data_IF_118428834860
#
_entry.id   IF_118428834860
#
_cell.length_a   1.000
_cell.length_b   1.000
_cell.length_c   1.000
_cell.angle_alpha   90.00
_cell.angle_beta   90.00
_cell.angle_gamma   90.00
#
_symmetry.space_group_name_H-M   'P 1'
#
loop_
_entity.id
_entity.type
_entity.pdbx_description
1 polymer ?
#
# COMPACT_ATOMS: atom_id res chain seq x y z
N UNK A 1 13.16 12.68 -18.36
CA UNK A 1 12.98 12.14 -17.26
C UNK A 1 14.08 10.77 -17.26
N UNK A 2 14.62 10.71 -16.85
CA UNK A 2 15.01 8.96 -17.29
C UNK A 2 14.66 8.08 -16.52
N UNK A 3 14.20 6.84 -17.15
CA UNK A 3 13.47 6.03 -16.83
C UNK A 3 13.88 5.11 -15.35
N UNK A 4 15.42 5.18 -14.93
CA UNK A 4 15.65 5.44 -13.69
C UNK A 4 15.41 6.52 -12.27
N UNK A 5 15.20 7.83 -12.66
CA UNK A 5 14.09 8.30 -11.94
C UNK A 5 13.17 8.41 -11.67
N UNK A 6 12.03 8.11 -12.74
CA UNK A 6 10.90 7.53 -11.99
C UNK A 6 10.69 6.52 -11.09
N UNK A 7 11.17 5.14 -11.67
CA UNK A 7 11.61 4.20 -10.40
C UNK A 7 11.94 4.66 -9.12
N UNK A 8 12.83 5.40 -9.20
CA UNK A 8 13.23 5.88 -7.37
C UNK A 8 12.45 6.46 -7.45
N UNK A 9 12.09 7.29 -7.75
CA UNK A 9 10.44 8.07 -7.21
C UNK A 9 9.29 7.26 -6.45
N UNK A 10 8.84 6.27 -7.62
CA UNK A 10 8.20 5.79 -7.27
C UNK A 10 8.27 4.44 -6.16
N UNK A 11 9.81 3.96 -6.31
CA UNK A 11 9.99 3.26 -5.01
C UNK A 11 10.09 4.22 -3.19
N UNK A 12 10.53 5.72 -3.37
CA UNK A 12 10.46 5.99 -2.31
C UNK A 12 8.80 6.43 -1.77
N UNK A 13 7.63 6.48 -3.49
CA UNK A 13 6.74 6.81 -2.47
C UNK A 13 5.87 4.89 -2.02
N UNK A 14 6.29 4.31 -2.42
CA UNK A 14 5.88 2.73 -2.17
C UNK A 14 6.90 2.22 -0.44
N UNK A 15 7.73 2.96 -0.72
CA UNK A 15 8.44 3.06 0.76
C UNK A 15 7.43 3.44 1.98
N UNK A 16 7.15 4.65 1.12
CA UNK A 16 6.58 5.48 2.47
C UNK A 16 5.23 4.67 2.88
N UNK A 17 4.62 4.37 1.53
CA UNK A 17 2.82 3.55 1.64
C UNK A 17 3.10 2.11 2.65
N UNK A 18 4.25 1.51 2.33
CA UNK A 18 4.44 0.26 3.33
C UNK A 18 4.71 0.46 4.70
N UNK A 19 5.81 1.27 4.92
CA UNK A 19 6.24 1.80 6.34
C UNK A 19 5.31 2.35 6.91
N UNK A 20 4.12 3.10 6.41
CA UNK A 20 2.88 3.30 7.09
C UNK A 20 2.03 2.42 7.74
N UNK A 21 2.02 2.26 9.04
CA UNK A 21 0.99 1.61 9.76
C UNK A 21 -0.30 1.51 9.31
N UNK A 22 -1.11 0.23 8.76
CA UNK A 22 -2.63 -0.08 7.86
C UNK A 22 -2.74 -1.35 8.53
N UNK A 23 -3.54 -1.78 7.71
CA UNK A 23 -4.22 -3.09 7.82
C UNK A 23 -3.03 -4.03 7.51
N UNK A 24 -2.67 -4.09 6.74
CA UNK A 24 -1.65 -4.97 5.97
C UNK A 24 -0.22 -5.37 7.45
N UNK A 25 -0.03 -4.11 7.85
CA UNK A 25 0.48 -4.11 9.09
C UNK A 25 0.65 -4.61 10.28
N UNK A 26 -0.72 -4.53 10.21
CA UNK A 26 -1.79 -4.78 11.50
C UNK A 26 -1.92 -6.35 11.28
N UNK A 27 -2.15 -7.42 10.09
CA UNK A 27 -2.33 -8.42 9.48
C UNK A 27 -0.80 -9.69 9.70
N UNK A 28 0.01 -8.66 9.83
CA UNK A 28 1.09 -9.21 9.81
C UNK A 28 1.61 -9.29 11.08
N UNK A 29 1.95 -8.52 11.54
CA UNK A 29 1.70 -8.37 13.44
C UNK A 29 1.30 -9.44 13.72
N UNK A 30 -0.28 -9.50 13.73
CA UNK A 30 -0.98 -10.38 14.41
C UNK A 30 -0.34 -11.70 13.80
N UNK A 31 -0.01 -12.33 12.84
CA UNK A 31 0.31 -13.58 12.43
C UNK A 31 1.12 -13.96 13.35
N UNK A 32 2.24 -12.73 13.08
CA UNK A 32 3.89 -12.95 13.51
C UNK A 32 3.54 -13.35 15.09
N UNK A 33 2.66 -12.87 15.89
CA UNK A 33 2.51 -12.80 17.36
C UNK A 33 1.40 -14.07 17.86
N UNK A 34 1.07 -14.56 17.27
CA UNK A 34 -0.43 -15.51 17.61
C UNK A 34 0.11 -17.00 16.71
N UNK A 35 -0.17 -16.70 15.28
CA UNK A 35 0.23 -18.10 14.76
C UNK A 35 1.37 -18.40 14.05
N UNK A 36 2.29 -17.73 14.49
CA UNK A 36 3.73 -17.82 13.74
C UNK A 36 4.29 -17.72 12.93
N UNK A 37 5.40 -17.58 12.43
CA UNK A 37 6.11 -16.98 11.61
C UNK A 37 5.68 -17.55 10.19
N UNK A 38 5.57 -18.90 9.87
CA UNK A 38 4.94 -19.24 8.62
C UNK A 38 3.48 -18.74 7.77
N UNK A 39 3.09 -18.31 8.87
CA UNK A 39 1.28 -18.22 8.52
C UNK A 39 1.98 -16.42 8.63
N UNK A 40 2.77 -16.00 9.29
CA UNK A 40 2.78 -14.21 9.00
C UNK A 40 3.15 -14.10 7.54
N UNK A 41 3.68 -14.86 7.07
CA UNK A 41 5.07 -15.03 5.65
C UNK A 41 3.78 -15.27 4.36
N UNK A 42 2.95 -16.27 5.01
CA UNK A 42 1.73 -16.96 3.80
C UNK A 42 0.78 -15.08 3.75
N UNK A 43 0.33 -14.72 5.26
CA UNK A 43 -0.52 -13.82 5.01
C UNK A 43 0.69 -12.63 4.08
N UNK A 44 2.21 -12.55 4.26
CA UNK A 44 2.59 -11.57 3.24
C UNK A 44 2.77 -12.15 1.58
N UNK A 45 3.12 -13.33 1.36
CA UNK A 45 2.61 -13.84 0.08
C UNK A 45 1.42 -13.24 -0.53
N UNK A 46 0.27 -13.36 0.37
CA UNK A 46 -1.39 -13.10 0.05
C UNK A 46 -1.18 -11.62 -0.43
N UNK A 47 -0.97 -10.53 0.33
CA UNK A 47 -0.69 -8.95 0.48
C UNK A 47 -0.06 -8.73 -0.69
N UNK A 48 0.99 -9.17 -0.79
CA UNK A 48 2.29 -9.35 -2.17
C UNK A 48 1.18 -9.77 -3.46
N UNK A 49 0.29 -11.02 -3.80
CA UNK A 49 -0.18 -11.12 -4.70
C UNK A 49 -1.66 -9.79 -4.96
N UNK A 50 -1.78 -9.36 -3.68
CA UNK A 50 -2.87 -8.29 -4.23
C UNK A 50 -2.34 -6.87 -4.79
N UNK A 51 -0.94 -6.76 -4.40
CA UNK A 51 -0.33 -6.01 -4.80
C UNK A 51 0.05 -5.78 -6.35
N UNK A 52 0.76 -7.50 -6.64
CA UNK A 52 0.33 -7.32 -8.39
C UNK A 52 -0.55 -7.27 -9.23
N UNK A 53 -1.94 -8.20 -8.51
CA UNK A 53 -3.60 -7.67 -8.95
C UNK A 53 -3.73 -6.20 -9.24
N UNK A 54 -3.38 -5.37 -8.45
CA UNK A 54 -3.49 -3.62 -8.47
C UNK A 54 -2.29 -3.47 -9.92
N UNK A 55 -1.23 -3.86 -9.55
CA UNK A 55 -0.15 -3.35 -10.28
C UNK A 55 -0.39 -3.60 -12.06
N UNK A 56 -0.71 -5.01 -12.27
CA UNK A 56 -1.53 -5.45 -13.32
C UNK A 56 -2.75 -4.50 -13.51
N UNK A 57 -3.86 -4.62 -12.96
CA UNK A 57 -4.73 -3.67 -12.68
C UNK A 57 -4.84 -2.06 -13.92
N UNK A 58 -3.73 -1.63 -12.80
CA UNK A 58 -3.26 0.00 -12.89
C UNK A 58 -2.78 -0.01 -14.55
N UNK A 59 -2.08 -0.84 -15.04
CA UNK A 59 -0.98 -0.66 -15.94
C UNK A 59 -2.03 -1.02 -16.98
N UNK A 60 -2.91 -2.01 -17.36
CA UNK A 60 -3.94 -2.24 -18.26
C UNK A 60 -4.76 -1.08 -18.32
N UNK A 61 -5.66 -1.13 -17.00
CA UNK A 61 -6.79 -0.15 -16.50
C UNK A 61 -6.61 1.58 -17.44
N UNK A 62 -5.47 1.65 -16.72
CA UNK A 62 -5.19 3.41 -16.87
C UNK A 62 -4.60 3.72 -18.38
N UNK A 63 -3.81 3.22 -18.66
CA UNK A 63 -3.33 3.40 -20.25
C UNK A 63 -4.87 2.80 -21.30
N UNK A 64 -5.46 2.30 -21.25
CA UNK A 64 -6.83 1.84 -21.49
C UNK A 64 -7.99 3.53 -21.43
N UNK A 65 -7.71 3.83 -19.90
CA UNK A 65 -8.88 4.98 -20.11
C UNK A 65 -8.58 6.33 -20.61
N UNK A 66 -6.68 6.16 -20.58
CA UNK A 66 -6.55 7.52 -21.71
C UNK A 66 -5.98 7.65 -22.58
N UNK A 67 -6.20 5.96 -23.67
CA UNK A 67 -6.49 6.10 -24.55
C UNK A 67 -8.09 6.61 -25.28
N UNK A 68 -8.70 6.21 -24.62
CA UNK A 68 -10.51 6.37 -24.41
C UNK A 68 -10.80 7.59 -24.63
N UNK A 69 -10.44 8.53 -23.46
CA UNK A 69 -10.63 9.55 -23.23
C UNK A 69 -9.82 10.35 -22.53
N UNK A 70 -9.10 11.21 -22.40
CA UNK A 70 -8.27 12.14 -21.73
C UNK A 70 -8.87 12.78 -20.58
N UNK A 71 -10.16 13.27 -20.93
CA UNK A 71 -11.32 13.82 -20.15
C UNK A 71 -11.23 12.93 -18.62
N UNK A 72 -11.49 11.57 -18.96
CA UNK A 72 -11.94 10.40 -18.07
C UNK A 72 -11.02 10.41 -17.21
N UNK A 73 -9.49 10.60 -17.93
CA UNK A 73 -8.09 9.95 -17.56
C UNK A 73 -7.76 11.39 -16.33
N UNK A 74 -8.41 12.93 -16.25
CA UNK A 74 -8.22 13.67 -15.42
C UNK A 74 -9.03 13.73 -14.47
N UNK A 75 -10.43 13.24 -14.50
CA UNK A 75 -11.09 12.89 -13.87
C UNK A 75 -10.82 11.93 -12.22
N UNK A 76 -10.51 10.95 -13.09
CA UNK A 76 -9.73 9.91 -12.39
C UNK A 76 -8.19 10.08 -11.29
N UNK A 77 -7.77 11.26 -12.22
CA UNK A 77 -6.56 12.02 -11.51
C UNK A 77 -7.08 13.19 -10.17
N UNK A 78 -8.10 13.96 -10.58
CA UNK A 78 -8.50 14.48 -10.02
C UNK A 78 -9.05 13.73 -8.12
N UNK A 79 -9.93 12.93 -8.64
CA UNK A 79 -10.39 11.46 -7.73
C UNK A 79 -9.17 11.00 -6.79
N UNK A 80 -8.28 10.66 -7.70
CA UNK A 80 -6.55 9.78 -6.94
C UNK A 80 -6.15 10.66 -6.12
N UNK A 81 -6.09 12.37 -6.70
CA UNK A 81 -5.40 13.41 -5.48
C UNK A 81 -6.24 13.93 -4.27
N UNK A 82 -7.52 13.80 -4.63
CA UNK A 82 -8.41 14.22 -3.64
C UNK A 82 -8.30 13.33 -2.65
N UNK A 83 -8.64 11.77 -2.80
CA UNK A 83 -8.57 10.60 -2.14
C UNK A 83 -7.37 10.40 -0.94
N UNK A 84 -5.39 10.61 -2.02
CA UNK A 84 -4.86 10.60 -1.13
C UNK A 84 -4.38 12.22 -0.22
N UNK A 85 -4.80 13.25 -0.44
CA UNK A 85 -4.86 14.40 0.40
C UNK A 85 -5.98 13.94 1.42
N UNK A 86 -7.41 13.20 1.29
CA UNK A 86 -8.15 12.83 3.05
C UNK A 86 -7.40 11.91 3.09
N UNK A 87 -6.58 10.87 2.81
CA UNK A 87 -5.85 9.49 3.58
C UNK A 87 -4.47 10.53 4.53
N UNK A 88 -3.84 11.34 3.71
CA UNK A 88 -2.91 12.40 4.20
C UNK A 88 -3.35 13.49 5.63
N UNK A 89 -4.23 13.85 5.38
CA UNK A 89 -5.26 14.52 6.56
C UNK A 89 -5.53 13.99 7.66
N UNK A 90 -6.09 12.09 7.27
CA UNK A 90 -6.02 11.61 8.51
C UNK A 90 -4.99 11.03 9.17
N UNK A 91 -4.03 10.67 8.29
CA UNK A 91 -2.59 10.27 9.05
C UNK A 91 -2.35 11.55 10.22
N UNK A 92 -2.04 12.69 9.30
CA UNK A 92 -1.98 14.01 10.48
C UNK A 92 -2.88 14.10 11.50
N UNK A 93 -4.13 13.52 11.44
CA UNK A 93 -5.12 13.99 12.99
C UNK A 93 -4.58 12.66 13.70
N UNK A 94 -4.50 11.49 13.19
CA UNK A 94 -3.96 10.25 14.44
C UNK A 94 -2.93 10.42 15.21
N UNK A 95 -1.74 11.46 14.07
CA UNK A 95 -0.31 11.98 15.18
C UNK A 95 -0.90 12.64 15.58
N UNK A 96 -1.75 13.80 15.49
CA UNK A 96 -1.89 14.50 16.65
C UNK A 96 -3.06 14.08 18.30
N UNK A 97 -2.78 12.50 17.69
CA UNK A 97 -3.91 11.98 18.95
C UNK A 97 -5.78 12.09 18.56
N UNK A 98 -6.04 12.77 17.54
CA UNK A 98 -7.53 13.03 17.42
C UNK A 98 -8.28 12.04 16.72
N UNK A 99 -7.71 11.22 16.46
CA UNK A 99 -8.50 9.64 15.70
C UNK A 99 -7.82 8.53 16.46
N UNK A 100 -9.23 7.95 16.63
CA UNK A 100 -9.21 6.17 17.42
C UNK A 100 -8.59 5.31 16.09
N UNK A 101 -7.66 4.43 16.03
CA UNK A 101 -7.62 3.47 15.23
C UNK A 101 -8.72 2.49 15.28
N UNK A 102 -9.28 2.93 13.64
CA UNK A 102 -10.49 1.54 13.98
C UNK A 102 -9.82 0.33 13.29
N UNK A 103 -9.96 -0.29 14.55
CA UNK A 103 -9.84 -2.11 14.73
C UNK A 103 -10.82 -2.44 14.37
N UNK A 104 -10.72 -2.67 13.18
CA UNK A 104 -11.34 -4.18 12.63
C UNK A 104 -11.24 -5.21 13.77
N UNK A 105 -12.19 -5.48 14.74
CA UNK A 105 -12.91 -6.42 15.26
C UNK A 105 -13.48 -7.41 14.87
N UNK A 106 -12.87 -8.48 14.31
CA UNK A 106 -13.70 -9.42 13.47
C UNK A 106 -12.47 -10.71 14.78
N UNK A 107 -13.57 -10.67 15.33
CA UNK A 107 -13.30 -12.26 16.36
C UNK A 107 -14.73 -12.95 15.89
N UNK A 108 -14.00 -13.85 14.95
CA UNK A 108 -15.09 -15.08 15.08
C UNK A 108 -14.01 -16.42 15.44
N UNK A 109 -14.36 -17.14 16.67
CA UNK A 109 -13.08 -17.82 17.29
C UNK A 109 -13.90 -19.19 16.65
N UNK A 110 -13.02 -19.87 16.06
CA UNK A 110 -13.08 -21.23 14.72
C UNK A 110 -12.11 -22.05 15.58
N UNK A 111 -12.67 -23.17 15.76
CA UNK A 111 -11.44 -24.64 16.47
C UNK A 111 -10.44 -24.85 15.81
N UNK A 112 -9.65 -25.41 15.73
CA UNK A 112 -8.02 -25.50 15.60
C UNK A 112 -8.00 -26.04 14.17
N UNK A 113 -7.89 -25.78 12.90
CA UNK A 113 -7.58 -26.33 12.07
C UNK A 113 -6.35 -26.88 11.52
N UNK A 114 -6.17 -27.50 10.47
CA UNK A 114 -4.50 -28.33 10.14
C UNK A 114 -3.76 -26.91 9.58
N UNK A 115 -2.23 -27.75 10.18
CA UNK A 115 -1.46 -26.42 9.74
C UNK A 115 -1.04 -25.56 8.20
N UNK A 116 -1.87 -26.77 7.67
CA UNK A 116 -1.82 -26.37 6.21
C UNK A 116 -3.06 -25.47 5.65
N UNK A 117 -4.57 -26.02 6.22
CA UNK A 117 -5.25 -24.93 6.36
C UNK A 117 -5.35 -23.28 6.86
N UNK A 118 -4.58 -23.50 8.22
CA UNK A 118 -4.28 -22.11 8.48
C UNK A 118 -3.36 -21.11 7.45
N UNK A 119 -2.19 -21.85 7.13
CA UNK A 119 -1.57 -21.25 5.71
C UNK A 119 -2.57 -20.96 4.94
N UNK A 120 -3.43 -21.55 4.35
CA UNK A 120 -4.24 -20.73 2.80
C UNK A 120 -4.98 -19.84 3.72
N UNK A 121 -5.53 -19.96 4.78
CA UNK A 121 -6.37 -19.11 5.60
C UNK A 121 -5.78 -17.57 5.56
N UNK A 122 -4.78 -17.92 6.16
CA UNK A 122 -3.81 -16.55 6.12
C UNK A 122 -2.84 -15.92 4.97
N UNK A 123 -3.04 -17.08 4.21
CA UNK A 123 -2.82 -16.31 2.71
C UNK A 123 -3.83 -15.51 1.87
N UNK A 124 -5.19 -16.01 2.04
CA UNK A 124 -6.38 -15.45 1.39
C UNK A 124 -6.77 -14.59 2.43
N UNK A 125 -6.71 -14.11 3.54
CA UNK A 125 -6.52 -13.11 4.39
C UNK A 125 -6.11 -11.84 3.82
N UNK A 126 -4.68 -12.23 3.72
CA UNK A 126 -3.70 -11.09 3.38
C UNK A 126 -4.22 -10.87 2.00
N UNK A 127 -4.24 -11.39 1.07
CA UNK A 127 -5.03 -11.09 -0.32
C UNK A 127 -6.16 -10.05 -0.32
N UNK A 128 -7.04 -10.85 0.28
CA UNK A 128 -8.38 -10.11 0.30
C UNK A 128 -8.58 -8.81 1.15
N UNK A 129 -7.72 -8.70 1.98
CA UNK A 129 -7.43 -7.27 3.00
C UNK A 129 -6.58 -6.22 1.71
N UNK A 130 -5.83 -6.88 0.89
CA UNK A 130 -4.55 -5.74 0.21
C UNK A 130 -5.96 -5.74 -0.93
N UNK A 131 -6.85 -6.38 -1.51
CA UNK A 131 -7.31 -6.24 -2.65
C UNK A 131 -8.66 -5.10 -2.65
N UNK A 132 -9.41 -5.44 -1.37
CA UNK A 132 -10.34 -4.91 -0.33
C UNK A 132 -10.18 -3.38 -0.21
N UNK A 133 -8.09 -3.30 -0.29
CA UNK A 133 -8.22 -2.02 0.90
C UNK A 133 -7.87 -0.84 -0.23
N UNK A 134 -8.65 0.17 -0.11
CA UNK A 134 -9.05 0.89 -0.75
C UNK A 134 -7.78 2.41 -0.97
N UNK A 135 -6.92 1.96 -0.02
CA UNK A 135 -5.82 2.74 0.01
C UNK A 135 -5.06 2.18 -1.19
N UNK A 136 -4.85 1.12 -1.52
CA UNK A 136 -4.16 0.60 -2.47
C UNK A 136 -4.73 0.67 -3.72
N UNK A 137 -5.73 0.76 -3.88
CA UNK A 137 -6.47 0.74 -5.23
C UNK A 137 -6.29 1.77 -5.73
N UNK A 138 -6.85 2.89 -4.96
CA UNK A 138 -6.92 4.27 -5.18
C UNK A 138 -5.56 5.08 -5.89
N UNK A 139 -4.24 4.33 -4.62
CA UNK A 139 -2.86 4.48 -5.17
C UNK A 139 -2.29 3.97 -6.05
N UNK A 140 -2.69 2.90 -6.86
CA UNK A 140 -2.15 1.90 -8.03
C UNK A 140 -2.59 2.86 -8.96
N UNK A 141 -4.18 2.86 -9.15
CA UNK A 141 -4.72 3.58 -10.46
C UNK A 141 -4.66 4.94 -10.65
N UNK A 142 -4.23 5.43 -9.71
CA UNK A 142 -4.02 7.27 -9.54
C UNK A 142 -2.67 7.49 -9.69
N UNK A 143 -1.55 6.95 -9.13
CA UNK A 143 -0.40 7.68 -9.08
C UNK A 143 0.89 6.73 -9.76
N UNK A 144 0.42 5.37 -10.03
CA UNK A 144 1.16 4.49 -10.73
C UNK A 144 1.52 4.79 -12.13
N UNK A 145 0.53 5.07 -13.03
CA UNK A 145 0.33 5.84 -14.43
C UNK A 145 1.26 6.99 -14.38
N UNK A 146 1.68 7.85 -13.76
CA UNK A 146 2.37 8.62 -13.55
C UNK A 146 4.24 8.37 -13.62
N UNK A 147 4.68 7.29 -12.93
CA UNK A 147 5.89 6.22 -13.30
C UNK A 147 6.03 5.99 -14.53
N UNK A 148 5.10 5.82 -15.50
CA UNK A 148 5.24 5.25 -16.77
C UNK A 148 5.82 6.34 -17.82
N UNK A 149 7.06 6.19 -18.01
CA UNK A 149 7.54 7.33 -19.35
C UNK A 149 6.57 6.81 -20.72
N UNK A 150 6.31 7.76 -21.03
CA UNK A 150 5.61 7.56 -23.16
C UNK A 150 6.16 6.77 -24.00
N UNK A 151 7.66 6.75 -23.16
CA UNK A 151 8.44 5.91 -24.32
C UNK A 151 8.52 4.20 -23.66
N UNK A 152 7.85 3.64 -22.66
CA UNK A 152 8.27 2.44 -22.55
C UNK A 152 6.46 1.82 -22.10
N UNK A 153 7.18 0.10 -22.71
CA UNK A 153 5.54 -0.23 -22.87
C UNK A 153 5.16 0.18 -21.40
N UNK A 154 3.60 0.20 -21.55
CA UNK A 154 3.10 0.53 -20.03
C UNK A 154 2.96 -0.54 -19.40
N UNK A 155 2.77 -1.82 -19.96
CA UNK A 155 2.43 -3.36 -19.05
C UNK A 155 3.95 -3.51 -18.14
N UNK A 156 4.77 -3.63 -19.26
CA UNK A 156 6.14 -4.11 -18.71
C UNK A 156 6.52 -2.96 -17.19
N UNK A 157 6.22 -1.61 -17.75
CA UNK A 157 6.75 -1.28 -16.45
C UNK A 157 5.93 -1.02 -15.07
N UNK A 158 4.35 -0.73 -15.69
CA UNK A 158 4.13 -0.96 -14.63
C UNK A 158 3.90 -2.58 -13.45
N UNK A 159 4.45 -3.07 -13.89
CA UNK A 159 4.80 -4.73 -13.96
C UNK A 159 6.05 -4.76 -13.18
N UNK A 160 6.93 -3.99 -13.60
CA UNK A 160 8.53 -3.32 -12.69
C UNK A 160 7.75 -3.15 -11.78
N UNK A 161 7.67 -2.15 -11.64
CA UNK A 161 6.85 -1.09 -10.61
C UNK A 161 6.18 -1.65 -9.48
N UNK A 162 5.20 -2.58 -9.98
CA UNK A 162 4.69 -3.75 -8.80
C UNK A 162 5.53 -4.49 -8.13
N UNK A 163 6.25 -5.22 -9.13
CA UNK A 163 7.19 -6.10 -8.31
C UNK A 163 8.28 -5.25 -7.01
N UNK A 164 9.02 -4.24 -7.50
CA UNK A 164 10.04 -3.28 -7.02
C UNK A 164 8.72 -2.93 -5.53
N UNK A 165 7.73 -2.49 -5.88
CA UNK A 165 6.82 -2.52 -5.07
C UNK A 165 6.77 -3.93 -3.36
N UNK A 166 6.75 -4.69 -4.46
CA UNK A 166 6.69 -6.11 -3.58
C UNK A 166 8.14 -6.34 -3.03
N UNK A 167 8.74 -6.03 -3.53
CA UNK A 167 10.28 -6.47 -3.19
C UNK A 167 10.76 -5.04 -1.80
N UNK A 168 10.39 -4.16 -2.13
CA UNK A 168 10.01 -2.98 -0.73
C UNK A 168 9.02 -3.57 0.42
N UNK A 169 8.21 -4.53 -0.20
CA UNK A 169 7.11 -4.78 1.17
C UNK A 169 7.44 -6.58 1.52
N UNK A 170 7.94 -6.89 0.94
CA UNK A 170 8.84 -8.43 1.26
C UNK A 170 10.18 -8.22 2.69
N UNK A 171 10.93 -6.98 2.07
CA UNK A 171 11.83 -6.62 3.19
C UNK A 171 11.18 -5.80 4.18
N UNK A 172 10.39 -4.96 4.40
CA UNK A 172 9.51 -4.47 5.64
C UNK A 172 8.83 -5.51 6.30
N UNK A 173 8.31 -6.38 5.88
CA UNK A 173 7.37 -6.99 6.67
C UNK A 173 7.84 -8.06 6.95
N UNK A 174 9.58 -8.75 6.51
CA UNK A 174 10.13 -9.41 6.81
C UNK A 174 10.66 -9.25 8.03
N UNK A 175 11.06 -7.98 7.92
CA UNK A 175 11.67 -6.94 9.26
C UNK A 175 10.85 -7.13 10.62
N UNK A 176 9.64 -6.70 10.37
CA UNK A 176 8.62 -6.84 11.07
C UNK A 176 8.43 -8.47 11.78
N UNK A 177 8.20 -9.37 10.86
CA UNK A 177 8.22 -10.70 11.61
C UNK A 177 9.55 -11.41 12.04
N UNK A 178 10.36 -10.97 11.85
CA UNK A 178 11.58 -10.88 12.42
C UNK A 178 11.97 -10.24 13.59
N UNK A 179 11.40 -8.88 13.91
CA UNK A 179 11.74 -8.23 14.70
C UNK A 179 10.46 -8.16 15.68
N UNK A 180 9.20 -9.29 15.42
CA UNK A 180 8.23 -8.98 16.42
C UNK A 180 8.40 -8.65 17.83
N UNK A 181 9.63 -9.91 18.15
CA UNK A 181 9.65 -9.60 19.35
C UNK A 181 10.45 -8.70 19.97
N UNK A 182 11.15 -7.75 19.50
CA UNK A 182 12.51 -6.77 19.53
C UNK A 182 11.32 -5.32 19.42
N UNK A 183 11.07 -5.41 18.18
CA UNK A 183 10.95 -3.67 18.08
C UNK A 183 9.02 -3.97 17.63
N UNK A 184 8.25 -5.01 18.12
CA UNK A 184 7.05 -4.73 18.14
C UNK A 184 6.43 -3.70 19.31
N UNK A 185 7.03 -3.73 20.15
CA UNK A 185 7.03 -3.09 21.47
C UNK A 185 7.61 -1.39 21.10
N UNK A 186 8.54 -1.51 20.11
CA UNK A 186 9.10 -0.28 20.48
C UNK A 186 8.30 0.52 18.89
N UNK A 187 7.73 0.03 17.77
CA UNK A 187 6.51 -0.02 16.88
C UNK A 187 5.32 0.06 17.90
N UNK A 188 4.97 -0.14 18.69
CA UNK A 188 3.67 0.26 19.42
C UNK A 188 3.57 1.39 20.13
N UNK A 189 4.99 2.08 20.13
CA UNK A 189 4.99 3.15 21.23
C UNK A 189 4.30 4.57 20.41
N UNK A 190 3.28 4.71 20.87
CA UNK A 190 2.42 6.00 20.74
C UNK A 190 3.50 7.20 19.77
N UNK A 191 4.77 7.60 20.54
CA UNK A 191 5.82 8.60 20.06
C UNK A 191 6.14 7.96 18.44
N UNK A 192 6.34 7.01 18.36
CA UNK A 192 6.76 6.12 16.76
C UNK A 192 5.53 5.93 16.02
N UNK A 193 4.39 5.61 16.72
CA UNK A 193 3.38 5.69 15.35
C UNK A 193 2.77 7.06 14.96
N UNK A 194 3.08 8.14 15.96
CA UNK A 194 2.79 9.57 15.74
C UNK A 194 3.57 10.27 14.72
N UNK A 195 4.61 9.44 14.68
CA UNK A 195 6.08 10.07 13.99
C UNK A 195 5.61 10.00 12.40
N UNK A 196 5.52 8.11 12.63
CA UNK A 196 5.38 7.98 11.36
C UNK A 196 4.26 8.07 10.47
N UNK A 197 3.49 8.39 11.37
CA UNK A 197 1.89 9.08 10.68
C UNK A 197 1.74 10.05 10.05
N UNK A 198 3.05 10.96 10.74
CA UNK A 198 3.09 12.35 10.52
C UNK A 198 3.90 12.35 9.56
N UNK A 199 4.87 11.90 9.22
CA UNK A 199 5.96 11.78 7.93
C UNK A 199 5.24 10.82 6.58
N UNK A 200 3.79 10.15 6.71
CA UNK A 200 3.72 9.40 5.93
C UNK A 200 2.39 10.54 5.62
N UNK A 201 1.95 11.17 6.59
CA UNK A 201 0.92 11.75 5.83
C UNK A 201 1.28 13.12 5.17
N UNK A 202 2.29 13.51 5.33
CA UNK A 202 2.82 14.81 4.42
C UNK A 202 3.55 14.38 2.94
N UNK A 203 3.53 13.26 2.93
CA UNK A 203 4.40 12.56 1.60
C UNK A 203 3.29 12.58 0.98
N UNK A 204 1.94 11.70 1.38
CA UNK A 204 1.24 11.39 0.52
C UNK A 204 0.16 12.83 0.18
N UNK A 205 0.14 13.62 1.37
CA UNK A 205 -0.52 15.15 1.07
C UNK A 205 0.33 15.55 -0.35
N UNK A 206 1.67 15.62 -0.38
CA UNK A 206 2.69 16.59 -1.38
C UNK A 206 2.53 15.42 -2.64
N UNK A 207 2.21 14.51 -2.59
CA UNK A 207 2.12 13.58 -3.44
C UNK A 207 0.87 14.11 -4.27
N UNK A 208 -0.07 13.56 -3.71
CA UNK A 208 -1.82 14.09 -4.13
C UNK A 208 -2.19 15.63 -4.43
N UNK A 209 -1.14 16.61 -3.77
CA UNK A 209 -0.54 18.03 -4.73
C UNK A 209 0.16 17.62 -5.96
N UNK A 210 0.99 17.32 -6.43
CA UNK A 210 1.81 16.84 -7.28
C UNK A 210 0.50 16.63 -8.39
N UNK A 211 -0.26 14.71 -8.22
CA UNK A 211 -0.97 14.63 -8.90
C UNK A 211 -1.66 15.92 -9.98
N UNK A 212 -2.47 17.12 -9.00
CA UNK A 212 -3.49 17.89 -9.40
C UNK A 212 -2.88 18.78 -10.21
N UNK A 213 -1.57 19.08 -9.84
CA UNK A 213 -1.07 20.50 -10.80
C UNK A 213 -1.35 20.49 -12.02
N UNK A 214 -0.52 19.15 -13.23
CA UNK A 214 -0.98 18.75 -14.01
C UNK A 214 -2.31 19.04 -15.02
N UNK A 215 -3.32 18.73 -14.11
CA UNK A 215 -4.47 18.88 -14.21
C UNK A 215 -5.37 20.21 -14.34
N UNK A 216 -4.78 21.28 -13.59
CA UNK A 216 -5.30 22.60 -13.31
C UNK A 216 -4.82 23.78 -13.94
N UNK A 217 -3.56 23.28 -14.56
CA UNK A 217 -2.46 23.59 -15.86
C UNK A 217 -2.81 23.71 -17.09
N UNK A 218 -3.48 22.59 -17.41
CA UNK A 218 -3.69 22.27 -18.75
C UNK A 218 -5.12 22.86 -18.82
#
# INVERSE_FOLDING_TARGET
>A
VSVASEIGAFAGVAAVLTITPGLDTTLVLRAAASQGTRNAYATVFGISAGVLCWGLASAIGAGAILAASPTAYNWLCIAGAAYLIWLGIGMLRRARGRGQPEQSSDTTAISPPSVQEVSLRSWSRGFFSNVFNPRFGLFYMAMLPQFIPDDTPPFLMGLLLALIHNAIDLIWFSLLIVGVRLLGHWLNKPGVQRGLDCVAGLVVIAFGAKLIIPVIVS
#
